data_IF_396649859435
#
_entry.id   IF_396649859435
#
_cell.length_a   1.000
_cell.length_b   1.000
_cell.length_c   1.000
_cell.angle_alpha   90.00
_cell.angle_beta   90.00
_cell.angle_gamma   90.00
#
_symmetry.space_group_name_H-M   'P 1'
#
loop_
_entity.id
_entity.type
_entity.pdbx_description
1 polymer ?
#
# COMPACT_ATOMS: atom_id res chain seq x y z
N UNK A 1 13.89 6.63 16.78
CA UNK A 1 12.88 5.81 16.58
C UNK A 1 13.33 4.77 15.71
N UNK A 2 13.91 3.48 16.05
CA UNK A 2 13.84 2.88 14.96
C UNK A 2 13.29 2.44 13.84
N UNK A 3 12.75 2.95 12.74
CA UNK A 3 11.80 2.60 11.82
C UNK A 3 11.96 1.38 11.15
N UNK A 4 11.25 0.31 11.01
CA UNK A 4 11.29 -0.71 10.34
C UNK A 4 12.16 -0.59 9.40
N UNK A 5 13.09 -1.42 8.37
CA UNK A 5 13.78 -1.22 7.32
C UNK A 5 13.08 -1.71 6.05
N UNK A 6 12.06 -1.61 6.55
CA UNK A 6 11.06 -2.07 5.27
C UNK A 6 9.62 -0.89 5.41
N UNK A 7 9.64 -0.12 5.52
CA UNK A 7 8.46 0.72 5.69
C UNK A 7 8.94 1.72 4.62
N UNK A 8 7.86 1.55 3.55
CA UNK A 8 8.16 2.33 2.46
C UNK A 8 7.35 3.51 2.51
N UNK A 9 8.23 4.56 2.66
CA UNK A 9 7.59 6.21 3.40
C UNK A 9 7.26 6.87 2.19
N UNK A 10 5.59 6.71 1.17
CA UNK A 10 5.07 7.30 0.49
C UNK A 10 4.02 7.99 1.00
N UNK A 11 4.21 9.44 1.14
CA UNK A 11 3.42 10.58 1.44
C UNK A 11 2.43 10.82 -0.04
N UNK A 12 0.75 10.01 0.16
CA UNK A 12 0.15 10.45 -1.23
C UNK A 12 -0.44 12.43 -0.66
N UNK A 13 -0.62 12.59 -1.77
CA UNK A 13 -1.73 13.93 -2.08
C UNK A 13 -3.06 13.74 -1.94
N UNK A 14 -3.62 12.69 -2.64
CA UNK A 14 -4.94 12.05 -3.09
C UNK A 14 -5.10 10.90 -2.92
N UNK A 15 -6.34 10.46 -2.80
CA UNK A 15 -6.88 8.97 -2.43
C UNK A 15 -6.52 8.51 -3.84
N UNK A 16 -6.78 9.19 -4.70
CA UNK A 16 -6.36 8.44 -6.78
C UNK A 16 -4.86 7.88 -6.79
N UNK A 17 -4.12 8.28 -5.74
CA UNK A 17 -2.20 8.07 -5.95
C UNK A 17 -2.43 6.66 -5.05
N UNK A 18 -3.01 6.71 -4.14
CA UNK A 18 -3.09 5.47 -3.18
C UNK A 18 -3.55 4.14 -4.13
N UNK A 19 -4.70 4.62 -4.42
CA UNK A 19 -5.85 3.52 -5.56
C UNK A 19 -4.82 3.09 -6.84
N UNK A 20 -4.04 4.17 -7.36
CA UNK A 20 -3.30 3.51 -8.70
C UNK A 20 -1.65 2.53 -8.23
N UNK A 21 -1.54 3.01 -6.58
CA UNK A 21 -0.51 2.06 -6.26
C UNK A 21 -0.96 0.79 -5.82
N UNK A 22 -2.16 0.40 -5.22
CA UNK A 22 -2.70 -0.51 -4.68
C UNK A 22 -2.80 -1.44 -5.89
N UNK A 23 -3.64 -0.68 -6.97
CA UNK A 23 -3.94 -1.64 -8.13
C UNK A 23 -2.39 -1.95 -8.77
N UNK A 24 -1.30 -1.49 -8.60
CA UNK A 24 -0.33 -2.45 -9.51
C UNK A 24 -0.19 -3.01 -8.72
N UNK A 25 0.24 -3.09 -7.17
CA UNK A 25 0.52 -4.08 -6.20
C UNK A 25 -0.37 -5.31 -6.40
N UNK A 26 -1.45 -5.74 -6.46
CA UNK A 26 -2.22 -6.17 -6.66
C UNK A 26 -2.08 -6.96 -8.09
N UNK A 27 -2.08 -6.21 -9.43
CA UNK A 27 -1.47 -6.75 -10.95
C UNK A 27 -0.55 -7.64 -10.71
N UNK A 28 0.59 -6.99 -9.94
CA UNK A 28 1.87 -7.43 -10.21
C UNK A 28 2.19 -8.44 -8.97
N UNK A 29 1.57 -8.37 -7.71
CA UNK A 29 1.59 -9.19 -7.07
C UNK A 29 1.79 -10.92 -6.87
N UNK A 30 0.67 -11.39 -7.77
CA UNK A 30 0.41 -12.65 -7.87
C UNK A 30 1.48 -13.69 -9.05
N UNK A 31 2.47 -13.22 -9.11
CA UNK A 31 3.74 -13.62 -10.36
C UNK A 31 5.01 -13.91 -9.39
N UNK A 32 4.74 -15.26 -8.96
CA UNK A 32 6.19 -15.98 -8.34
C UNK A 32 7.16 -15.28 -7.73
N UNK A 33 5.84 -14.70 -6.40
CA UNK A 33 6.40 -14.66 -4.86
C UNK A 33 6.18 -15.88 -3.90
N UNK A 34 7.10 -15.39 -3.03
CA UNK A 34 6.77 -16.56 -1.91
C UNK A 34 5.72 -16.17 -0.99
N UNK A 35 5.93 -17.30 -0.54
CA UNK A 35 4.84 -16.84 0.90
C UNK A 35 5.18 -15.79 1.62
N UNK A 36 6.35 -15.09 2.14
CA UNK A 36 7.11 -14.33 3.16
C UNK A 36 6.76 -13.04 2.17
N UNK A 37 6.64 -13.06 0.82
CA UNK A 37 6.46 -12.01 -0.63
C UNK A 37 5.00 -11.53 -0.32
N UNK A 38 4.45 -12.63 -0.60
CA UNK A 38 3.11 -12.56 -0.26
C UNK A 38 2.39 -12.10 1.29
N UNK A 39 2.78 -12.52 1.96
CA UNK A 39 2.48 -11.96 3.31
C UNK A 39 2.70 -10.13 3.63
N UNK A 40 4.10 -9.84 3.07
CA UNK A 40 4.67 -8.27 3.10
C UNK A 40 3.65 -7.93 2.19
N UNK A 41 3.36 -8.17 1.22
CA UNK A 41 2.73 -7.03 -0.42
C UNK A 41 1.30 -7.19 0.34
N UNK A 42 0.84 -8.03 1.31
CA UNK A 42 -0.84 -7.96 1.79
C UNK A 42 -0.90 -7.09 3.01
N UNK A 43 0.05 -6.90 3.65
CA UNK A 43 0.56 -5.86 4.46
C UNK A 43 0.67 -4.42 4.09
N UNK A 44 0.86 -4.32 3.12
CA UNK A 44 1.60 -3.18 2.35
C UNK A 44 -0.31 -2.58 1.42
N UNK A 45 -0.65 -3.94 1.84
CA UNK A 45 -2.02 -3.35 0.35
C UNK A 45 -3.10 -2.74 1.92
N UNK A 46 -3.02 -3.55 2.97
CA UNK A 46 -3.94 -3.06 4.16
C UNK A 46 -3.16 -1.88 4.53
N UNK A 47 -2.45 -1.31 4.87
CA UNK A 47 -2.00 -0.26 4.76
C UNK A 47 -2.43 1.12 3.83
N UNK A 48 -2.25 1.11 2.83
CA UNK A 48 -2.68 1.41 1.66
C UNK A 48 -4.40 2.02 1.48
N UNK A 49 -4.70 0.77 1.86
CA UNK A 49 -6.56 0.92 2.14
C UNK A 49 -6.69 1.25 3.22
N UNK A 50 -6.07 1.31 4.32
CA UNK A 50 -6.35 2.88 5.60
C UNK A 50 -5.89 3.97 4.99
N UNK A 51 -4.84 3.97 4.12
CA UNK A 51 -4.76 5.76 3.56
C UNK A 51 -5.61 6.02 2.66
N UNK A 52 -6.40 5.17 2.00
CA UNK A 52 -7.47 5.85 1.05
C UNK A 52 -8.76 6.33 1.85
N UNK A 53 -8.79 5.31 2.98
CA UNK A 53 -9.92 5.96 3.73
C UNK A 53 -10.12 7.09 4.25
N UNK A 54 -8.76 7.52 5.26
CA UNK A 54 -8.45 9.11 5.52
C UNK A 54 -8.27 9.87 4.54
N UNK A 55 -7.35 9.94 3.11
CA UNK A 55 -7.75 10.72 2.42
C UNK A 55 -8.80 11.21 1.51
N UNK A 56 -9.75 10.32 1.49
CA UNK A 56 -10.53 10.04 0.70
C UNK A 56 -12.00 11.04 2.01
N UNK A 57 -12.15 10.78 3.34
CA UNK A 57 -12.71 11.65 4.14
C UNK A 57 -12.06 12.79 4.00
N UNK A 58 -11.03 13.17 3.73
CA UNK A 58 -10.10 14.91 3.84
C UNK A 58 -10.63 15.76 2.10
N UNK A 59 -10.78 14.54 1.53
CA UNK A 59 -11.23 15.01 0.33
C UNK A 59 -12.60 15.62 -0.27
N UNK A 60 -13.35 14.96 0.71
CA UNK A 60 -14.77 15.58 0.77
C UNK A 60 -15.19 17.03 1.61
#
# INVERSE_FOLDING_TARGET
>A
MRTPIHSIFIDFSHSTEVKLLRDLIMERGDIGNSVEEDHFLTQIIIQLESSIELLESMEM
#
